data_IF_533308347536
#
_entry.id   IF_533308347536
#
_cell.length_a   1.000
_cell.length_b   1.000
_cell.length_c   1.000
_cell.angle_alpha   90.00
_cell.angle_beta   90.00
_cell.angle_gamma   90.00
#
_symmetry.space_group_name_H-M   'P 1'
#
loop_
_entity.id
_entity.type
_entity.pdbx_description
1 polymer ?
#
# COMPACT_ATOMS: atom_id res chain seq x y z
N UNK A 1 14.74 -2.17 30.85
CA UNK A 1 16.35 -2.53 30.44
C UNK A 1 16.55 -2.92 28.98
N UNK A 2 15.84 -2.60 28.00
CA UNK A 2 15.55 -2.98 26.49
C UNK A 2 15.16 -1.80 25.52
N UNK A 3 14.48 -0.99 26.45
CA UNK A 3 14.69 -0.10 26.00
C UNK A 3 14.97 1.81 26.42
N UNK A 4 16.75 1.05 27.58
CA UNK A 4 17.27 2.25 27.40
C UNK A 4 18.25 2.09 26.80
N UNK A 5 18.51 1.10 26.16
CA UNK A 5 19.83 0.42 25.13
C UNK A 5 19.94 0.74 23.72
N UNK A 6 18.59 0.68 23.43
CA UNK A 6 18.30 1.00 21.66
C UNK A 6 17.32 1.51 21.23
N UNK A 7 17.85 2.44 20.51
CA UNK A 7 16.91 3.54 20.11
C UNK A 7 15.48 2.77 19.02
N UNK A 8 15.64 1.14 18.53
CA UNK A 8 14.64 0.86 18.13
C UNK A 8 14.27 -0.35 18.93
N UNK A 9 13.44 -1.15 18.96
CA UNK A 9 13.14 -2.58 19.35
C UNK A 9 12.18 -3.11 18.10
N UNK A 10 12.43 -3.76 17.43
CA UNK A 10 11.59 -5.04 16.26
C UNK A 10 11.21 -6.21 17.15
N UNK A 11 10.03 -6.08 17.46
CA UNK A 11 9.32 -7.12 17.67
C UNK A 11 8.45 -8.42 16.62
N UNK A 12 9.28 -9.29 16.46
CA UNK A 12 8.59 -10.51 15.24
C UNK A 12 7.55 -10.90 16.31
N UNK A 13 6.57 -11.47 15.67
CA UNK A 13 5.47 -11.84 16.04
C UNK A 13 4.81 -12.84 15.41
N UNK A 14 4.12 -14.26 15.42
CA UNK A 14 3.53 -15.27 14.57
C UNK A 14 2.59 -14.31 14.04
N UNK A 15 1.45 -15.19 12.78
CA UNK A 15 0.77 -14.83 12.31
C UNK A 15 -0.68 -14.38 13.37
N UNK A 16 -0.93 -12.52 12.23
CA UNK A 16 -2.05 -12.51 13.61
C UNK A 16 -3.65 -13.49 13.20
N UNK A 17 -3.53 -14.06 11.97
CA UNK A 17 -4.84 -14.58 12.16
C UNK A 17 -4.97 -15.86 12.52
N UNK A 18 -3.62 -16.01 13.14
CA UNK A 18 -3.56 -17.99 13.44
C UNK A 18 -3.54 -17.89 14.44
N UNK A 19 -2.88 -16.92 15.70
CA UNK A 19 -2.60 -16.68 17.03
C UNK A 19 -3.40 -15.53 17.55
N UNK A 20 -3.20 -15.63 19.09
CA UNK A 20 -3.40 -14.57 19.35
C UNK A 20 -1.96 -13.48 20.29
N UNK A 21 -0.80 -14.00 20.11
CA UNK A 21 0.45 -13.37 20.83
C UNK A 21 0.72 -12.26 20.06
N UNK A 22 0.23 -11.81 18.83
CA UNK A 22 0.08 -10.44 17.90
C UNK A 22 -0.64 -9.16 18.77
N UNK A 23 -2.09 -9.69 19.14
CA UNK A 23 -2.91 -9.16 19.75
C UNK A 23 -2.55 -8.96 21.21
N UNK A 24 -1.83 -9.43 22.35
CA UNK A 24 -1.21 -9.14 23.54
C UNK A 24 0.10 -8.62 23.26
N UNK A 25 0.64 -8.70 22.44
CA UNK A 25 2.42 -7.94 22.51
C UNK A 25 2.30 -6.42 21.71
N UNK A 26 1.01 -6.20 20.87
CA UNK A 26 1.66 -5.45 20.07
C UNK A 26 0.53 -4.36 20.68
N UNK A 27 -0.25 -3.90 21.78
CA UNK A 27 -0.81 -3.32 22.81
C UNK A 27 0.57 -2.46 23.56
N UNK A 28 1.30 -3.31 23.80
CA UNK A 28 2.81 -3.02 24.69
C UNK A 28 3.60 -1.90 23.81
N UNK A 29 3.90 -2.15 22.64
CA UNK A 29 4.56 -1.47 21.61
C UNK A 29 4.07 -0.06 21.28
N UNK A 30 5.06 0.91 20.57
CA UNK A 30 4.81 2.11 20.31
C UNK A 30 3.73 1.97 19.00
N UNK A 31 3.95 0.69 18.30
CA UNK A 31 3.07 0.92 17.09
C UNK A 31 3.18 -0.91 16.16
N UNK A 32 2.05 -1.34 14.94
CA UNK A 32 2.13 -2.64 14.79
C UNK A 32 2.78 -2.13 13.26
N UNK A 33 3.71 -3.23 12.28
CA UNK A 33 3.56 -2.93 11.02
C UNK A 33 3.25 -4.28 10.28
N UNK A 34 1.65 -4.01 9.11
CA UNK A 34 1.05 -5.75 9.41
C UNK A 34 2.02 -5.74 8.04
N UNK A 35 2.72 -7.15 7.78
CA UNK A 35 2.97 -7.47 7.30
C UNK A 35 1.79 -8.26 6.38
N UNK A 36 1.37 -8.16 4.77
CA UNK A 36 0.79 -9.11 4.24
C UNK A 36 1.60 -9.67 2.94
N UNK A 37 1.21 -11.23 2.35
CA UNK A 37 1.77 -11.40 1.05
C UNK A 37 0.34 -11.20 0.30
N UNK A 38 0.14 -10.85 -1.46
CA UNK A 38 -0.67 -10.68 -1.99
C UNK A 38 -1.07 -11.96 -2.64
N UNK A 39 -1.91 -13.03 -2.30
CA UNK A 39 -2.66 -13.61 -3.43
C UNK A 39 -4.51 -13.98 -3.67
N UNK A 40 -4.33 -14.89 -3.79
CA UNK A 40 -6.08 -14.80 -4.67
C UNK A 40 -7.17 -14.70 -3.05
N UNK A 41 -6.79 -14.77 -1.57
CA UNK A 41 -7.61 -14.88 -0.85
C UNK A 41 -6.99 -13.43 0.03
N UNK A 42 -6.11 -12.42 -0.05
CA UNK A 42 -5.63 -11.48 0.22
C UNK A 42 -6.70 -10.15 1.03
N UNK A 43 -7.99 -9.83 0.65
CA UNK A 43 -9.16 -9.23 0.63
C UNK A 43 -9.84 -9.77 1.76
N UNK A 44 -9.90 -11.21 1.89
CA UNK A 44 -10.32 -11.94 3.19
C UNK A 44 -9.99 -11.88 4.15
N UNK A 45 -8.69 -12.40 3.69
CA UNK A 45 -7.79 -12.23 4.97
C UNK A 45 -7.54 -10.79 5.85
N UNK A 46 -7.28 -9.75 5.08
CA UNK A 46 -7.21 -8.76 5.19
C UNK A 46 -8.38 -7.66 6.20
N UNK A 47 -9.41 -7.98 5.92
CA UNK A 47 -11.10 -7.78 6.12
C UNK A 47 -10.66 -8.07 7.56
N UNK A 48 -10.29 -9.39 7.86
CA UNK A 48 -10.39 -10.25 9.29
C UNK A 48 -9.31 -9.66 10.28
N UNK A 49 -8.55 -9.42 9.60
CA UNK A 49 -7.18 -8.59 10.37
C UNK A 49 -7.11 -7.22 10.86
N UNK A 50 -7.95 -6.36 9.84
CA UNK A 50 -8.53 -4.81 9.96
C UNK A 50 -9.55 -5.33 11.38
N UNK A 51 -10.86 -6.45 11.22
CA UNK A 51 -11.31 -6.36 12.39
C UNK A 51 -10.68 -6.90 13.78
N UNK A 52 -9.71 -7.74 13.80
CA UNK A 52 -8.93 -7.82 15.03
C UNK A 52 -8.22 -6.67 15.28
N UNK A 53 -7.34 -6.23 14.16
CA UNK A 53 -6.40 -4.56 15.09
C UNK A 53 -7.62 -3.62 15.86
N UNK A 54 -8.50 -3.52 14.89
CA UNK A 54 -9.42 -2.84 15.64
C UNK A 54 -10.28 -3.22 17.03
N UNK A 55 -10.77 -4.36 17.19
CA UNK A 55 -11.30 -4.92 18.08
C UNK A 55 -10.07 -5.02 19.64
N UNK A 56 -8.80 -5.21 19.27
CA UNK A 56 -7.68 -4.46 20.06
C UNK A 56 -7.19 -3.47 20.19
N UNK A 57 -7.82 -2.51 19.50
CA UNK A 57 -7.57 -1.03 19.64
C UNK A 57 -5.98 -1.19 18.75
N UNK A 58 -5.47 -1.41 18.00
CA UNK A 58 -4.25 -1.80 17.61
C UNK A 58 -3.64 -0.32 17.03
N UNK A 59 -2.61 0.35 17.23
CA UNK A 59 -2.19 1.22 16.61
C UNK A 59 -1.31 0.79 15.71
N UNK A 60 -1.83 0.99 13.97
CA UNK A 60 -0.91 0.29 12.93
C UNK A 60 -0.12 1.52 12.17
N UNK A 61 1.01 1.33 12.06
CA UNK A 61 1.91 2.39 11.13
C UNK A 61 1.92 2.53 9.92
N UNK A 62 1.21 1.33 9.49
CA UNK A 62 1.25 0.92 8.44
C UNK A 62 0.96 -0.40 7.56
N UNK A 63 1.30 -0.78 6.36
CA UNK A 63 1.07 -2.53 6.17
C UNK A 63 2.51 -2.34 4.77
N UNK A 64 2.85 -3.70 4.55
CA UNK A 64 4.07 -4.08 4.01
C UNK A 64 3.35 -5.09 3.14
N UNK A 65 3.18 -4.97 1.77
CA UNK A 65 3.33 -5.78 0.86
C UNK A 65 4.21 -6.45 0.54
N UNK A 66 4.38 -8.14 0.73
CA UNK A 66 5.75 -8.33 0.21
C UNK A 66 5.65 -9.71 -0.88
N UNK A 67 6.59 -9.95 -1.12
CA UNK A 67 6.29 -11.19 -2.33
C UNK A 67 5.00 -10.68 -3.37
N UNK A 68 5.47 -10.05 -4.03
CA UNK A 68 4.70 -8.81 -5.04
C UNK A 68 5.27 -9.50 -6.37
N UNK A 69 4.48 -10.74 -7.05
CA UNK A 69 4.60 -11.12 -8.28
C UNK A 69 4.82 -9.80 -9.40
N UNK A 70 5.78 -9.21 -9.79
CA UNK A 70 5.84 -8.65 -10.90
C UNK A 70 5.69 -9.25 -12.14
N UNK A 71 4.06 -9.48 -13.28
CA UNK A 71 3.95 -10.05 -14.19
C UNK A 71 4.91 -9.22 -15.01
N UNK A 72 5.27 -10.16 -15.79
CA UNK A 72 5.74 -9.32 -17.08
C UNK A 72 5.02 -8.65 -17.63
N UNK A 73 4.89 -7.16 -17.66
CA UNK A 73 4.41 -6.23 -18.36
C UNK A 73 3.32 -5.11 -17.40
N UNK A 74 3.03 -5.73 -16.18
CA UNK A 74 2.50 -5.12 -15.14
C UNK A 74 3.10 -3.38 -15.03
N UNK A 75 4.75 -3.50 -14.73
CA UNK A 75 5.21 -2.42 -14.70
C UNK A 75 5.28 -1.82 -15.97
N UNK A 76 5.19 -1.87 -17.08
CA UNK A 76 5.39 -1.28 -18.28
C UNK A 76 3.89 -0.65 -19.01
N UNK A 77 2.73 -1.39 -17.85
CA UNK A 77 1.55 -0.55 -17.78
C UNK A 77 1.13 0.92 -17.05
N UNK A 78 2.17 0.42 -15.64
CA UNK A 78 2.15 1.54 -14.79
C UNK A 78 2.83 2.69 -15.75
N UNK A 79 3.70 2.64 -16.13
CA UNK A 79 4.70 3.61 -16.65
C UNK A 79 4.14 4.31 -17.89
N UNK A 80 3.55 3.48 -18.92
CA UNK A 80 2.49 3.60 -20.22
C UNK A 80 1.62 4.91 -19.93
N UNK A 81 1.31 4.38 -18.51
CA UNK A 81 -0.42 5.57 -17.93
C UNK A 81 -0.34 6.44 -17.58
N UNK A 82 1.00 6.57 -16.74
CA UNK A 82 2.20 8.15 -16.33
C UNK A 82 2.57 8.51 -17.59
N UNK A 83 2.74 8.04 -19.07
CA UNK A 83 3.16 8.75 -19.99
C UNK A 83 2.57 9.04 -20.68
N UNK A 84 1.04 8.52 -20.96
CA UNK A 84 -0.48 9.05 -21.44
C UNK A 84 -0.25 10.55 -20.57
N UNK A 85 -0.08 10.89 -19.36
CA UNK A 85 -0.24 11.96 -18.57
C UNK A 85 0.34 12.93 -18.58
N UNK A 86 1.88 12.73 -19.58
CA UNK A 86 2.83 13.59 -19.46
C UNK A 86 2.80 13.92 -21.20
N UNK A 87 1.58 13.39 -21.58
CA UNK A 87 1.37 14.07 -23.59
C UNK A 87 0.83 15.29 -23.11
N UNK A 88 1.37 16.15 -23.67
CA UNK A 88 0.66 17.39 -23.86
C UNK A 88 -0.45 17.82 -25.23
N UNK A 89 -1.46 17.46 -24.54
CA UNK A 89 -2.69 17.66 -25.64
C UNK A 89 -1.98 18.62 -26.95
N UNK A 90 -1.38 18.19 -28.05
CA UNK A 90 -1.53 18.39 -29.36
C UNK A 90 -3.25 19.06 -29.41
N UNK A 91 -3.45 19.80 -29.26
CA UNK A 91 -5.11 19.92 -29.87
C UNK A 91 -4.51 20.37 -31.07
N UNK A 92 -4.77 19.92 -32.25
CA UNK A 92 -4.50 20.52 -33.80
C UNK A 92 -5.24 21.81 -33.74
N UNK A 93 -4.63 22.70 -33.89
CA UNK A 93 -5.10 24.20 -33.80
C UNK A 93 -5.41 24.40 -35.68
N UNK A 94 -6.72 24.09 -35.49
CA UNK A 94 -7.35 24.52 -36.82
C UNK A 94 -7.11 26.21 -37.45
N UNK A 95 -6.90 26.19 -38.19
CA UNK A 95 -6.77 27.64 -39.28
C UNK A 95 -7.49 27.94 -38.83
N UNK A 96 -7.97 29.57 -38.15
CA UNK A 96 -8.53 30.36 -38.16
C UNK A 96 -8.68 31.07 -39.53
N UNK A 97 -9.82 30.49 -40.36
CA UNK A 97 -10.23 31.02 -41.82
C UNK A 97 -10.59 31.99 -41.47
N UNK A 98 -9.64 33.08 -42.02
CA UNK A 98 -10.03 34.52 -42.34
C UNK A 98 -10.89 34.34 -43.78
N UNK A 99 -12.16 35.23 -43.01
CA UNK A 99 -13.00 35.91 -43.77
C UNK A 99 -12.29 36.74 -44.69
N UNK A 100 -11.87 36.79 -46.23
CA UNK A 100 -12.03 37.73 -47.13
C UNK A 100 -13.04 38.65 -46.92
N UNK A 101 -12.82 39.78 -47.41
CA UNK A 101 -14.16 40.85 -47.55
C UNK A 101 -14.65 41.23 -48.26
N UNK A 102 -15.82 40.77 -49.23
CA UNK A 102 -16.22 41.11 -50.04
C UNK A 102 -17.83 41.32 -49.66
#
# INVERSE_FOLDING_TARGET
>A
MARANFDFILVDSPPLLVVSDPCIVAPKTDGLLLVVRTNKNSRVALRQANQLIRQHSLRVFGVVVNAVQNEPGEYSNYSGNYADYLQPTQRPMQPRQMSEPV
#
